data_IF_388920300797
#
_entry.id   IF_388920300797
#
_cell.length_a   1.000
_cell.length_b   1.000
_cell.length_c   1.000
_cell.angle_alpha   90.00
_cell.angle_beta   90.00
_cell.angle_gamma   90.00
#
_symmetry.space_group_name_H-M   'P 1'
#
loop_
_entity.id
_entity.type
_entity.pdbx_description
1 polymer ?
#
# COMPACT_ATOMS: atom_id res chain seq x y z
N UNK A 1 -33.54 16.45 12.14
CA UNK A 1 -32.46 16.37 12.61
C UNK A 1 -32.21 15.35 11.14
N UNK A 2 -31.53 15.35 10.24
CA UNK A 2 -31.40 14.23 9.08
C UNK A 2 -29.44 14.48 8.51
N UNK A 3 -29.11 13.52 9.70
CA UNK A 3 -28.05 13.91 8.96
C UNK A 3 -27.28 12.75 8.05
N UNK A 4 -27.47 13.31 6.82
CA UNK A 4 -27.67 12.65 5.47
C UNK A 4 -26.29 11.48 5.83
N UNK A 5 -26.54 10.80 5.28
CA UNK A 5 -25.62 8.76 4.73
C UNK A 5 -24.97 9.03 4.09
N UNK A 6 -23.74 9.64 4.44
CA UNK A 6 -22.63 9.43 3.35
C UNK A 6 -21.82 8.19 3.97
N UNK A 7 -22.41 7.30 2.91
CA UNK A 7 -21.38 6.34 2.78
C UNK A 7 -20.09 5.91 1.96
N UNK A 8 -19.25 6.27 3.66
CA UNK A 8 -17.97 5.73 3.50
C UNK A 8 -17.64 4.26 2.67
N UNK A 9 -16.60 4.66 2.13
CA UNK A 9 -15.67 3.47 1.61
C UNK A 9 -14.35 3.25 2.15
N UNK A 10 -14.27 2.97 2.99
CA UNK A 10 -12.87 2.83 3.65
C UNK A 10 -11.87 1.65 2.92
N UNK A 11 -10.56 2.02 2.68
CA UNK A 11 -9.65 0.68 1.92
C UNK A 11 -8.46 0.99 2.79
N UNK A 12 -7.95 -0.63 2.63
CA UNK A 12 -7.16 -1.29 3.50
C UNK A 12 -6.41 -1.93 2.88
N UNK A 13 -4.73 -1.52 3.82
CA UNK A 13 -4.02 -2.34 3.18
C UNK A 13 -2.74 -2.33 4.18
N UNK A 14 -1.89 -3.43 3.63
CA UNK A 14 -0.31 -3.94 3.91
C UNK A 14 0.55 -3.58 3.29
N UNK A 15 1.88 -3.31 3.87
CA UNK A 15 2.77 -3.78 3.36
C UNK A 15 4.23 -4.62 4.20
N UNK A 16 4.87 -5.28 3.70
CA UNK A 16 5.98 -6.12 3.84
C UNK A 16 7.12 -5.51 3.47
N UNK A 17 8.48 -4.70 4.06
CA UNK A 17 9.43 -4.55 3.57
C UNK A 17 10.45 -5.38 3.70
N UNK A 18 10.99 -6.24 3.43
CA UNK A 18 12.61 -6.52 3.56
C UNK A 18 13.22 -5.96 3.36
N UNK A 19 14.64 -5.39 4.57
CA UNK A 19 15.73 -4.95 4.81
C UNK A 19 16.59 -5.43 5.17
N UNK A 20 18.08 -5.16 4.15
CA UNK A 20 19.39 -5.81 4.47
C UNK A 20 20.21 -4.65 5.05
N UNK A 21 20.59 -5.40 5.84
CA UNK A 21 21.89 -4.83 6.99
C UNK A 21 23.05 -5.22 6.63
N UNK A 22 24.27 -3.60 6.38
CA UNK A 22 25.48 -4.18 6.07
C UNK A 22 26.11 -3.67 7.30
N UNK A 23 26.54 -4.55 8.16
CA UNK A 23 27.13 -3.75 9.59
C UNK A 23 28.49 -3.35 9.15
N UNK A 24 29.41 -3.89 8.47
CA UNK A 24 30.80 -3.09 8.28
C UNK A 24 30.36 -1.42 7.79
N UNK A 25 29.88 -0.89 6.94
CA UNK A 25 29.53 0.17 6.89
C UNK A 25 27.88 0.98 7.69
N UNK A 26 27.80 0.30 8.14
CA UNK A 26 25.89 0.60 8.85
C UNK A 26 25.44 1.08 8.22
N UNK A 27 25.09 0.29 6.76
CA UNK A 27 24.19 0.72 6.06
C UNK A 27 22.54 0.10 5.72
N UNK A 28 21.05 0.53 5.68
CA UNK A 28 20.36 -0.29 5.79
C UNK A 28 19.85 -0.07 3.84
N UNK A 29 19.16 -1.17 3.36
CA UNK A 29 19.13 -1.34 2.09
C UNK A 29 17.71 -1.66 2.07
N UNK A 30 16.74 -1.05 1.38
CA UNK A 30 14.96 -1.96 1.30
C UNK A 30 15.84 -2.92 0.12
N UNK A 31 15.49 -4.47 0.72
CA UNK A 31 15.61 -6.06 -0.85
C UNK A 31 14.30 -6.01 -1.37
N UNK A 32 13.48 -5.77 -0.88
CA UNK A 32 12.03 -6.51 -1.51
C UNK A 32 10.72 -4.99 -0.46
N UNK A 33 9.39 -4.70 -1.54
CA UNK A 33 8.18 -4.52 -0.66
C UNK A 33 7.33 -5.71 -1.53
N UNK A 34 6.55 -5.70 -0.83
CA UNK A 34 5.27 -6.75 -1.05
C UNK A 34 4.15 -5.66 -0.68
N UNK A 35 3.31 -5.37 -1.65
CA UNK A 35 1.86 -4.40 -0.40
C UNK A 35 0.85 -5.19 -0.93
N UNK A 36 -0.11 -5.74 -0.21
CA UNK A 36 -1.38 -6.11 -0.36
C UNK A 36 -2.73 -4.85 -0.16
N UNK A 37 -3.20 -4.35 -0.89
CA UNK A 37 -4.19 -3.37 -1.07
C UNK A 37 -5.86 -3.81 -1.48
N UNK A 38 -6.70 -3.78 -0.36
CA UNK A 38 -8.22 -3.59 -0.76
C UNK A 38 -8.59 -2.18 -1.19
N UNK A 39 -8.64 -2.28 -2.95
CA UNK A 39 -8.54 -0.84 -3.56
C UNK A 39 -10.13 -1.00 -4.04
N UNK A 40 -11.09 -2.03 -3.89
CA UNK A 40 -12.56 -2.41 -4.35
C UNK A 40 -12.04 -2.73 -5.73
N UNK A 41 -13.56 -1.61 -6.57
CA UNK A 41 -13.27 -2.40 -7.89
C UNK A 41 -12.74 -1.56 -8.60
N UNK A 42 -11.47 -2.34 -9.60
CA UNK A 42 -10.46 -2.36 -10.57
C UNK A 42 -11.63 -1.74 -11.18
N UNK A 43 -11.40 -0.69 -12.27
CA UNK A 43 -11.60 -0.19 -13.50
C UNK A 43 -10.18 -0.38 -14.51
N UNK A 44 -9.61 0.22 -14.27
CA UNK A 44 -8.03 0.12 -14.99
C UNK A 44 -6.83 -0.49 -14.08
N UNK A 45 -6.41 -1.58 -14.27
CA UNK A 45 -5.82 -2.57 -13.36
C UNK A 45 -4.74 -1.79 -13.63
N UNK A 46 -3.63 -1.11 -15.01
CA UNK A 46 -2.17 -0.40 -14.78
C UNK A 46 -2.29 0.74 -14.05
N UNK A 47 -3.41 1.75 -14.10
CA UNK A 47 -3.41 2.72 -13.38
C UNK A 47 -3.65 2.34 -11.85
N UNK A 48 -4.57 1.39 -11.58
CA UNK A 48 -4.09 1.07 -9.95
C UNK A 48 -2.79 0.29 -9.97
N UNK A 49 -2.55 -0.08 -10.44
CA UNK A 49 -0.97 -0.97 -9.95
C UNK A 49 0.17 0.62 -9.43
N UNK A 50 -0.15 1.52 -10.65
CA UNK A 50 0.71 2.66 -10.41
C UNK A 50 0.89 3.41 -9.46
N UNK A 51 -0.59 3.33 -8.75
CA UNK A 51 -0.94 4.11 -7.67
C UNK A 51 -0.58 3.40 -6.57
N UNK A 52 -0.33 1.83 -6.19
CA UNK A 52 -0.01 1.35 -5.26
C UNK A 52 2.00 0.74 -5.25
N UNK A 53 2.42 1.52 -6.27
CA UNK A 53 3.91 0.96 -6.62
C UNK A 53 4.95 2.35 -5.76
#
# INVERSE_FOLDING_TARGET
MEIFLLRFVFIHGVHFVEVRWDPGISRLRVARVVSAIDVGKVVNPLAARNQVE
#
